data_IF_132877771951
#
_entry.id   IF_132877771951
#
_cell.length_a   1.000
_cell.length_b   1.000
_cell.length_c   1.000
_cell.angle_alpha   90.00
_cell.angle_beta   90.00
_cell.angle_gamma   90.00
#
_symmetry.space_group_name_H-M   'P 1'
#
loop_
_entity.id
_entity.type
_entity.pdbx_description
1 polymer ?
#
# COMPACT_ATOMS: atom_id res chain seq x y z
N UNK A 1 3.23 -21.75 -15.85
CA UNK A 1 4.63 -21.12 -16.09
C UNK A 1 5.05 -21.23 -17.70
N UNK A 2 4.53 -21.80 -18.32
CA UNK A 2 4.15 -21.86 -19.92
C UNK A 2 4.08 -20.46 -19.91
N UNK A 3 2.93 -20.27 -19.69
CA UNK A 3 2.04 -19.07 -20.46
C UNK A 3 2.19 -17.78 -19.55
N UNK A 4 2.79 -17.68 -18.72
CA UNK A 4 3.58 -16.54 -17.73
C UNK A 4 4.98 -15.89 -18.81
N UNK A 5 5.32 -17.48 -19.22
CA UNK A 5 6.65 -17.13 -20.56
C UNK A 5 6.27 -16.15 -21.44
N UNK A 6 5.30 -17.00 -22.10
CA UNK A 6 4.65 -16.11 -23.79
C UNK A 6 4.35 -14.75 -23.24
N UNK A 7 3.74 -14.66 -22.21
CA UNK A 7 3.43 -13.43 -21.90
C UNK A 7 4.06 -12.29 -21.13
N UNK A 8 5.20 -12.62 -21.55
CA UNK A 8 6.34 -11.87 -21.31
C UNK A 8 6.48 -11.31 -19.58
N UNK A 9 5.34 -12.37 -18.85
CA UNK A 9 5.19 -11.67 -17.08
C UNK A 9 6.91 -12.48 -16.53
N UNK A 10 7.01 -13.82 -16.99
CA UNK A 10 8.52 -14.12 -16.34
C UNK A 10 9.03 -14.99 -17.56
N UNK A 11 10.69 -14.65 -17.09
CA UNK A 11 11.22 -15.17 -18.20
C UNK A 11 12.54 -15.86 -17.78
N UNK A 12 12.65 -17.18 -18.38
CA UNK A 12 13.59 -18.27 -18.31
C UNK A 12 14.81 -17.78 -18.15
N UNK A 13 15.64 -18.64 -17.18
CA UNK A 13 17.02 -18.27 -17.38
C UNK A 13 18.00 -18.98 -18.30
N UNK A 14 18.57 -18.22 -19.15
CA UNK A 14 19.30 -19.81 -20.16
C UNK A 14 20.60 -20.24 -18.98
N UNK A 15 20.44 -21.31 -19.48
CA UNK A 15 21.62 -22.19 -18.59
C UNK A 15 21.31 -22.67 -17.20
N UNK A 16 20.09 -22.86 -16.98
CA UNK A 16 19.59 -23.49 -15.93
C UNK A 16 18.07 -24.70 -15.86
N UNK A 17 18.20 -25.39 -15.44
CA UNK A 17 16.68 -26.06 -15.41
C UNK A 17 16.04 -25.92 -14.46
N UNK A 18 15.34 -24.78 -15.07
CA UNK A 18 13.84 -24.33 -14.25
C UNK A 18 14.02 -22.89 -13.40
N UNK A 19 14.77 -22.27 -13.53
CA UNK A 19 14.93 -20.91 -12.95
C UNK A 19 14.44 -19.89 -13.76
N UNK A 20 13.33 -19.25 -13.16
CA UNK A 20 13.00 -17.93 -13.59
C UNK A 20 13.75 -16.74 -13.00
N UNK A 21 13.20 -15.34 -13.77
CA UNK A 21 13.46 -14.03 -13.46
C UNK A 21 11.61 -13.27 -13.89
N UNK A 22 11.45 -11.72 -13.31
CA UNK A 22 10.30 -11.50 -13.88
C UNK A 22 10.77 -10.76 -15.15
N UNK A 23 10.10 -10.93 -16.52
CA UNK A 23 10.09 -10.37 -17.16
C UNK A 23 9.44 -8.89 -17.27
N UNK A 24 10.08 -8.10 -18.67
CA UNK A 24 10.13 -6.74 -18.61
C UNK A 24 8.50 -6.23 -18.40
N UNK A 25 6.97 -7.64 -18.82
CA UNK A 25 6.32 -7.03 -19.16
C UNK A 25 5.45 -6.78 -17.66
N UNK A 26 6.36 -6.46 -16.44
CA UNK A 26 5.53 -6.17 -15.68
C UNK A 26 6.02 -4.76 -15.31
N UNK A 27 6.60 -4.09 -15.88
CA UNK A 27 7.14 -2.66 -16.11
C UNK A 27 6.10 -1.96 -16.92
N UNK A 28 6.00 -3.01 -17.75
CA UNK A 28 4.98 -1.98 -18.93
C UNK A 28 3.42 -1.98 -17.91
N UNK A 29 3.01 -3.09 -17.51
CA UNK A 29 1.79 -3.07 -17.24
C UNK A 29 1.72 -2.16 -15.52
N UNK A 30 2.93 -1.70 -14.97
CA UNK A 30 2.81 -1.02 -13.85
C UNK A 30 3.26 0.31 -14.42
N UNK A 31 3.37 0.88 -15.62
CA UNK A 31 3.27 2.11 -16.57
C UNK A 31 2.07 2.28 -16.72
N UNK A 32 1.34 1.31 -17.16
CA UNK A 32 0.08 1.53 -17.28
C UNK A 32 -0.37 1.73 -16.80
N UNK A 33 -0.54 0.55 -15.63
CA UNK A 33 -1.94 1.23 -14.47
C UNK A 33 -1.51 2.07 -14.02
N UNK A 34 -0.17 2.96 -13.59
CA UNK A 34 -0.12 4.14 -13.41
C UNK A 34 -0.87 5.38 -14.08
N UNK A 35 -0.31 5.66 -15.70
CA UNK A 35 -1.11 6.46 -16.60
C UNK A 35 -2.54 6.36 -16.68
N UNK A 36 -2.83 5.24 -16.24
CA UNK A 36 -4.37 5.02 -16.69
C UNK A 36 -5.37 5.29 -15.64
N UNK A 37 -5.05 5.31 -14.10
CA UNK A 37 -5.71 5.10 -12.82
C UNK A 37 -6.55 6.48 -13.07
N UNK A 38 -7.88 6.16 -12.91
CA UNK A 38 -8.18 7.43 -13.12
C UNK A 38 -8.47 8.11 -11.19
N UNK A 39 -8.32 7.32 -10.35
CA UNK A 39 -8.32 8.21 -9.08
C UNK A 39 -6.63 8.68 -8.78
N UNK A 40 -5.86 8.23 -8.70
CA UNK A 40 -4.66 8.90 -9.25
C UNK A 40 -4.45 10.51 -10.01
N UNK A 41 -5.10 10.07 -10.58
CA UNK A 41 -5.38 11.20 -11.83
C UNK A 41 -6.20 12.97 -11.32
N UNK A 42 -6.98 12.12 -10.52
CA UNK A 42 -8.57 13.00 -9.90
C UNK A 42 -7.64 13.76 -8.81
N UNK A 43 -6.74 12.58 -8.04
CA UNK A 43 -6.41 13.02 -6.54
C UNK A 43 -5.21 13.84 -6.78
N UNK A 44 -4.29 14.19 -7.74
CA UNK A 44 -3.33 14.94 -7.79
C UNK A 44 -2.94 16.39 -7.93
N UNK A 45 -4.41 17.07 -8.21
CA UNK A 45 -4.64 18.65 -7.92
C UNK A 45 -4.58 18.72 -6.10
N UNK A 46 -5.27 17.78 -5.53
CA UNK A 46 -5.72 18.24 -4.17
C UNK A 46 -4.57 17.78 -3.10
N UNK A 47 -3.95 17.10 -4.16
CA UNK A 47 -2.77 16.20 -3.00
C UNK A 47 -1.78 17.36 -3.12
N UNK A 48 -1.63 18.15 -4.21
CA UNK A 48 -0.69 19.38 -4.60
C UNK A 48 -0.86 20.46 -3.40
N UNK A 49 -1.98 20.76 -3.33
CA UNK A 49 -2.82 21.52 -2.20
C UNK A 49 -2.70 21.69 -1.09
N UNK A 50 -2.66 20.23 -0.61
CA UNK A 50 -2.42 20.04 0.79
C UNK A 50 -0.97 19.62 1.34
N UNK A 51 0.17 19.60 0.07
CA UNK A 51 1.38 19.70 -0.12
C UNK A 51 1.71 21.34 0.07
N UNK A 52 1.62 21.99 -0.66
CA UNK A 52 2.07 23.35 -0.57
C UNK A 52 1.40 23.96 0.22
N UNK A 53 0.03 23.79 0.67
CA UNK A 53 -0.31 24.38 2.71
C UNK A 53 0.25 23.66 3.80
N UNK A 54 0.32 22.38 3.81
CA UNK A 54 1.31 21.65 4.70
C UNK A 54 2.89 21.66 4.81
N UNK A 55 3.82 21.96 3.58
CA UNK A 55 4.99 21.46 3.70
C UNK A 55 5.23 20.44 3.91
N UNK A 56 4.66 19.29 4.36
CA UNK A 56 4.61 17.94 4.14
C UNK A 56 4.46 17.31 2.53
N UNK A 57 5.01 15.93 2.55
CA UNK A 57 4.42 14.39 1.78
C UNK A 57 3.02 14.39 1.51
N UNK A 58 2.18 14.34 1.15
CA UNK A 58 1.00 13.41 0.35
C UNK A 58 1.12 12.01 0.20
N UNK A 59 0.93 11.09 0.10
CA UNK A 59 0.69 9.63 -0.06
C UNK A 59 -0.75 9.34 -0.03
N UNK A 60 -0.90 8.58 -1.80
CA UNK A 60 -1.85 8.21 -1.95
C UNK A 60 -1.67 6.57 -2.12
N UNK A 61 -2.66 6.08 -0.82
CA UNK A 61 -2.54 4.57 -0.64
C UNK A 61 -3.77 3.48 -0.59
N UNK A 62 -3.11 2.67 -1.56
CA UNK A 62 -4.32 1.68 -1.85
C UNK A 62 -3.60 0.40 -0.43
N UNK A 63 -4.93 -0.26 0.43
CA UNK A 63 -4.80 -1.13 1.13
C UNK A 63 -5.49 -2.81 0.49
N UNK A 64 -4.30 -3.25 0.02
CA UNK A 64 -4.27 -4.57 -0.43
C UNK A 64 -4.82 -5.32 1.31
N UNK A 65 -5.22 -6.85 1.48
CA UNK A 65 -5.54 -7.56 2.15
C UNK A 65 -4.61 -7.59 3.44
N UNK A 66 -3.28 -7.80 3.02
CA UNK A 66 -1.92 -8.31 3.85
C UNK A 66 -0.79 -6.99 4.09
N UNK A 67 -0.98 -6.38 2.90
CA UNK A 67 0.08 -5.11 2.71
C UNK A 67 -0.51 -3.70 2.30
N UNK A 68 -0.01 -2.72 2.23
CA UNK A 68 -0.42 -1.09 1.44
C UNK A 68 0.76 -1.19 0.44
N UNK A 69 0.57 -0.39 -0.71
CA UNK A 69 1.29 -0.07 -1.64
C UNK A 69 0.69 1.55 -1.85
N UNK A 70 2.09 2.63 -2.06
CA UNK A 70 1.67 3.99 -2.52
C UNK A 70 1.30 3.86 -4.02
N UNK A 71 -0.07 4.48 -4.78
CA UNK A 71 0.03 4.39 -5.91
C UNK A 71 0.54 5.67 -6.87
N UNK A 72 0.77 6.77 -6.06
CA UNK A 72 0.76 7.92 -5.61
C UNK A 72 1.63 8.53 -4.70
N UNK A 73 2.67 9.52 -4.75
CA UNK A 73 2.81 10.29 -3.94
C UNK A 73 3.59 12.23 -4.09
N UNK A 74 2.87 13.49 -3.56
CA UNK A 74 3.45 14.42 -4.10
C UNK A 74 4.42 15.13 -2.84
N UNK A 75 5.21 15.41 -3.04
CA UNK A 75 6.25 16.22 -1.90
C UNK A 75 6.84 17.49 -2.04
N UNK A 76 6.84 18.23 -1.03
CA UNK A 76 7.37 19.83 -1.12
C UNK A 76 8.47 20.13 -1.67
N UNK A 77 8.93 21.09 -2.62
CA UNK A 77 10.36 21.12 -2.96
C UNK A 77 11.38 20.16 -3.13
N UNK A 78 10.75 18.93 -3.99
CA UNK A 78 11.69 17.81 -3.96
C UNK A 78 12.22 17.22 -3.34
N UNK A 79 11.87 17.19 -2.35
CA UNK A 79 12.57 16.23 -0.87
C UNK A 79 11.88 14.72 -1.07
N UNK A 80 13.09 14.33 -1.11
CA UNK A 80 13.47 12.72 -1.29
C UNK A 80 12.83 11.88 0.09
N UNK A 81 11.76 11.50 -1.18
CA UNK A 81 10.95 9.66 0.10
C UNK A 81 11.55 8.46 -0.06
N UNK A 82 12.90 8.87 0.68
CA UNK A 82 13.78 7.50 0.85
C UNK A 82 12.96 5.81 1.08
N UNK A 83 12.08 5.81 1.68
CA UNK A 83 11.39 4.93 2.89
C UNK A 83 9.80 4.53 2.01
N UNK A 84 9.84 4.87 0.61
CA UNK A 84 8.27 4.86 -0.03
C UNK A 84 8.61 4.86 -1.72
N UNK A 85 9.12 4.46 -2.17
CA UNK A 85 9.53 3.92 -3.42
C UNK A 85 8.07 2.99 -4.05
N UNK A 86 7.77 3.10 -5.26
CA UNK A 86 7.14 2.93 -6.15
C UNK A 86 6.82 1.28 -6.19
N UNK A 87 5.22 0.21 -5.78
CA UNK A 87 5.54 -0.89 -5.90
C UNK A 87 6.12 -1.80 -4.50
N UNK A 88 6.57 -0.70 -3.15
CA UNK A 88 6.77 -1.44 -2.54
C UNK A 88 6.00 -1.23 -1.65
N UNK A 89 5.57 -2.69 -0.69
CA UNK A 89 4.79 -3.09 0.17
C UNK A 89 4.91 -2.74 1.62
N UNK A 90 3.75 -1.87 1.68
CA UNK A 90 4.11 -1.98 3.22
C UNK A 90 3.22 -2.30 4.31
N UNK A 91 3.75 -2.47 5.40
CA UNK A 91 3.26 -3.12 6.50
C UNK A 91 1.61 -2.16 6.89
N UNK A 92 0.81 -2.90 7.23
CA UNK A 92 -0.75 -2.58 7.21
C UNK A 92 -0.98 -2.43 8.52
N UNK A 93 0.08 -2.95 9.55
CA UNK A 93 -0.01 -2.44 11.12
C UNK A 93 0.80 -0.96 11.59
N UNK A 94 1.45 -0.44 10.75
CA UNK A 94 1.80 1.15 10.99
C UNK A 94 1.63 1.78 10.02
N UNK A 95 1.51 3.53 10.44
CA UNK A 95 1.26 4.24 9.83
C UNK A 95 0.09 4.51 10.04
N UNK A 96 -1.01 5.78 9.35
CA UNK A 96 -1.87 6.26 8.87
C UNK A 96 -3.16 6.19 8.47
N UNK A 97 -2.60 5.82 7.34
CA UNK A 97 -3.19 5.10 6.29
C UNK A 97 -3.64 3.91 5.68
N UNK A 98 -3.50 2.75 6.24
CA UNK A 98 -3.74 1.53 6.72
C UNK A 98 -4.62 1.60 7.74
N UNK A 99 -4.57 2.18 8.94
CA UNK A 99 -5.09 2.32 9.93
C UNK A 99 -6.65 3.04 9.60
N UNK A 100 -6.79 4.09 9.02
CA UNK A 100 -7.92 4.71 8.57
C UNK A 100 -8.74 3.82 7.43
N UNK A 101 -8.73 3.40 6.59
CA UNK A 101 -9.29 2.13 5.84
C UNK A 101 -9.37 0.98 6.45
N UNK A 102 -8.91 0.45 7.52
CA UNK A 102 -9.07 -0.79 8.08
C UNK A 102 -10.50 0.30 8.92
N UNK A 103 -10.27 0.77 9.57
CA UNK A 103 -11.64 1.75 10.29
C UNK A 103 -12.76 1.69 9.99
N UNK A 104 -12.32 1.79 8.73
CA UNK A 104 -13.89 1.46 7.62
C UNK A 104 -14.67 0.49 7.44
N UNK A 105 -13.85 -0.79 7.48
CA UNK A 105 -14.39 -2.07 6.84
C UNK A 105 -15.51 -2.58 8.18
N UNK A 106 -15.55 -3.92 7.35
CA UNK A 106 -16.63 -4.15 8.61
C UNK A 106 -16.29 -5.34 9.63
N UNK A 107 -17.15 -5.36 10.32
CA UNK A 107 -17.12 -5.55 11.61
C UNK A 107 -16.05 -6.71 12.22
N UNK A 108 -16.33 -7.59 10.86
CA UNK A 108 -15.87 -9.29 10.35
C UNK A 108 -14.44 -8.69 10.23
N UNK A 109 -14.59 -7.82 9.24
CA UNK A 109 -12.77 -7.61 8.40
C UNK A 109 -11.95 -7.07 9.15
N UNK A 110 -12.36 -6.33 10.22
CA UNK A 110 -11.88 -5.66 11.68
C UNK A 110 -11.06 -6.84 12.38
N UNK A 111 -12.02 -7.88 12.83
CA UNK A 111 -12.09 -8.72 13.82
C UNK A 111 -10.56 -9.74 13.05
N UNK A 112 -10.99 -10.09 11.56
CA UNK A 112 -10.16 -10.59 10.48
C UNK A 112 -8.88 -10.01 10.97
N UNK A 113 -8.39 -8.64 10.65
CA UNK A 113 -7.25 -8.46 10.36
C UNK A 113 -6.40 -8.20 12.40
N UNK A 114 -7.50 -8.07 12.64
CA UNK A 114 -6.24 -8.35 14.01
C UNK A 114 -6.08 -9.39 14.53
N UNK A 115 -6.26 -10.69 14.31
CA UNK A 115 -6.25 -12.84 14.53
C UNK A 115 -4.86 -12.34 13.27
N UNK A 116 -4.95 -11.85 12.31
CA UNK A 116 -3.89 -12.06 11.35
C UNK A 116 -2.63 -11.19 11.74
N UNK A 117 -2.96 -10.39 12.49
CA UNK A 117 -1.65 -9.05 12.70
C UNK A 117 -1.07 -8.84 14.21
N UNK A 118 -2.21 -9.68 15.31
CA UNK A 118 -2.24 -9.51 16.31
C UNK A 118 -0.39 -9.51 17.06
N UNK A 119 0.80 -10.03 16.61
CA UNK A 119 1.81 -10.44 17.32
C UNK A 119 2.34 -8.93 16.57
N UNK A 120 2.00 -8.54 15.72
CA UNK A 120 2.57 -7.77 14.79
C UNK A 120 2.60 -5.71 15.43
N UNK A 121 0.90 -6.44 15.80
CA UNK A 121 0.40 -5.42 16.60
C UNK A 121 0.71 -4.70 17.88
N UNK A 122 0.97 -5.83 18.49
CA UNK A 122 1.47 -5.93 19.71
C UNK A 122 2.77 -5.41 20.12
N UNK A 123 3.98 -6.01 18.92
CA UNK A 123 5.22 -5.37 18.69
C UNK A 123 5.78 -3.80 18.35
N UNK A 124 4.69 -3.39 18.16
CA UNK A 124 4.48 -2.08 17.10
C UNK A 124 3.80 -0.89 18.52
N UNK A 125 3.24 -1.92 19.15
CA UNK A 125 2.67 -0.97 20.20
C UNK A 125 1.23 -0.46 20.08
N UNK A 126 0.26 -0.68 19.06
CA UNK A 126 -0.73 -0.38 18.95
C UNK A 126 -2.07 -1.01 19.22
N UNK A 127 -1.78 -2.23 19.81
CA UNK A 127 -3.09 -3.02 20.36
C UNK A 127 -2.22 -4.52 20.86
N UNK A 128 -2.62 -4.77 22.17
CA UNK A 128 -2.35 -6.19 22.77
C UNK A 128 -3.16 -7.02 22.93
N UNK A 129 -4.83 -6.53 22.66
CA UNK A 129 -6.09 -7.11 23.03
C UNK A 129 -7.15 -6.71 21.54
N UNK A 130 -7.64 -7.71 21.43
CA UNK A 130 -8.65 -7.72 20.35
C UNK A 130 -10.28 -6.61 20.72
N UNK A 131 -9.92 -6.22 22.11
CA UNK A 131 -10.96 -5.06 22.17
C UNK A 131 -10.53 -3.67 22.29
N UNK A 132 -8.97 -3.46 22.86
CA UNK A 132 -8.47 -2.69 22.62
C UNK A 132 -8.32 -2.27 20.81
N UNK A 133 -7.66 -3.32 19.78
CA UNK A 133 -7.88 -3.08 18.72
C UNK A 133 -9.18 -2.31 17.92
N UNK A 134 -10.02 -2.99 18.25
CA UNK A 134 -11.58 -2.56 18.02
C UNK A 134 -11.75 -1.28 18.61
N UNK A 135 -11.71 -0.83 19.70
CA UNK A 135 -11.71 0.36 20.06
C UNK A 135 -10.84 2.04 19.58
N UNK A 136 -9.41 1.38 18.68
CA UNK A 136 -8.99 1.97 18.48
C UNK A 136 -9.79 2.57 16.87
N UNK A 137 -9.95 0.93 16.31
CA UNK A 137 -10.71 1.27 14.79
C UNK A 137 -12.17 2.33 14.83
N UNK A 138 -12.59 2.43 16.22
CA UNK A 138 -14.09 3.15 16.07
C UNK A 138 -13.57 4.45 16.15
N UNK A 139 -12.10 4.46 17.24
CA UNK A 139 -12.31 5.93 17.45
C UNK A 139 -11.68 7.00 16.37
N UNK A 140 -10.79 6.15 15.50
CA UNK A 140 -10.39 6.06 14.06
C UNK A 140 -11.31 6.77 13.30
N UNK A 141 -12.01 5.84 12.80
CA UNK A 141 -13.24 5.84 12.22
C UNK A 141 -14.35 7.26 12.60
N UNK A 142 -14.26 7.31 14.17
CA UNK A 142 -15.24 8.36 14.57
C UNK A 142 -14.17 10.25 14.15
N UNK A 143 -13.19 10.20 14.62
CA UNK A 143 -12.38 11.15 13.88
C UNK A 143 -11.60 11.69 12.94
N UNK A 144 -12.20 10.73 11.25
CA UNK A 144 -11.84 11.25 10.26
C UNK A 144 -10.03 10.71 9.97
#
# INVERSE_FOLDING_TARGET
>A
LKELVSADILKRISGTSGDYTLGSKIAVLDYISHSTDPLVQISIPFMRDIVERTELCCLLTYLNHDYCIDLHHETFKDAELLSFGRGCPRPVYIGASPKIVIAHLSKQRIQAYYQQFSKELAQVGFAQTQEEFIQHMRKIKKQG
#
